data_IF_161776842174
#
_entry.id   IF_161776842174
#
_cell.length_a   1.000
_cell.length_b   1.000
_cell.length_c   1.000
_cell.angle_alpha   90.00
_cell.angle_beta   90.00
_cell.angle_gamma   90.00
#
_symmetry.space_group_name_H-M   'P 1'
#
loop_
_entity.id
_entity.type
_entity.pdbx_description
1 polymer ?
#
# COMPACT_ATOMS: atom_id res chain seq x y z
N UNK A 1 -0.55 72.64 35.98
CA UNK A 1 -0.99 71.24 35.58
C UNK A 1 -1.89 71.02 35.01
N UNK A 2 -0.95 70.35 34.09
CA UNK A 2 -1.36 69.51 32.99
C UNK A 2 -1.67 68.15 33.48
N UNK A 3 -3.20 68.14 33.26
CA UNK A 3 -3.16 66.58 33.47
C UNK A 3 -3.96 65.25 32.62
N UNK A 4 -3.05 64.16 32.03
CA UNK A 4 -3.25 63.23 31.24
C UNK A 4 -3.95 62.33 31.92
N UNK A 5 -5.41 62.06 31.19
CA UNK A 5 -6.36 60.99 31.95
C UNK A 5 -5.98 59.49 30.92
N UNK A 6 -5.58 58.54 31.57
CA UNK A 6 -4.69 57.29 31.61
C UNK A 6 -6.15 56.72 32.05
N UNK A 7 -6.69 55.55 31.27
CA UNK A 7 -7.53 54.53 31.39
C UNK A 7 -6.97 53.25 31.34
N UNK A 8 -6.93 52.54 32.54
CA UNK A 8 -6.14 50.87 33.04
C UNK A 8 -7.67 49.72 33.22
N UNK A 9 -7.58 49.39 32.31
CA UNK A 9 -8.34 47.82 31.99
C UNK A 9 -7.73 46.92 31.58
N UNK A 10 -7.97 45.95 31.87
CA UNK A 10 -7.25 44.40 32.33
C UNK A 10 -6.12 45.08 32.09
N UNK A 11 -4.79 44.32 31.44
CA UNK A 11 -3.70 44.53 31.47
C UNK A 11 -3.47 45.45 30.04
N UNK A 12 -4.06 46.62 29.91
CA UNK A 12 -3.88 47.74 28.84
C UNK A 12 -4.21 48.80 29.61
N UNK A 13 -3.29 49.77 29.14
CA UNK A 13 -3.19 50.85 29.14
C UNK A 13 -3.83 51.94 27.61
N UNK A 14 -4.99 52.68 28.06
CA UNK A 14 -5.52 53.23 26.78
C UNK A 14 -5.72 54.85 27.38
N UNK A 15 -5.75 55.60 26.06
CA UNK A 15 -5.57 56.89 26.01
C UNK A 15 -5.12 58.02 25.83
N UNK A 16 -3.31 57.40 25.22
CA UNK A 16 -2.90 58.45 23.99
C UNK A 16 -2.15 57.04 23.55
N UNK A 17 -2.35 56.74 22.02
CA UNK A 17 -1.28 56.16 21.44
C UNK A 17 0.00 56.93 21.24
N UNK A 18 0.73 58.13 21.42
CA UNK A 18 1.54 58.43 22.13
C UNK A 18 1.41 59.82 22.99
N UNK A 19 1.95 59.66 24.27
CA UNK A 19 1.36 60.94 25.52
C UNK A 19 2.09 61.56 24.91
N UNK A 20 2.05 63.01 24.00
CA UNK A 20 2.99 63.98 24.03
C UNK A 20 2.70 64.66 25.40
N UNK A 21 3.90 65.18 26.51
CA UNK A 21 4.13 66.04 27.36
C UNK A 21 4.66 67.07 27.24
N UNK A 22 4.05 68.08 26.77
CA UNK A 22 4.23 69.66 26.53
C UNK A 22 4.82 70.15 27.78
N UNK A 23 6.01 70.39 28.58
CA UNK A 23 6.70 70.59 29.19
C UNK A 23 6.80 72.41 29.65
N UNK A 24 6.52 73.03 30.09
CA UNK A 24 6.98 74.52 29.98
C UNK A 24 7.71 74.23 31.91
N UNK A 25 9.00 74.81 31.46
CA UNK A 25 9.67 74.93 32.84
C UNK A 25 9.11 75.20 34.20
N UNK A 26 8.17 75.65 34.17
CA UNK A 26 7.13 75.75 35.77
C UNK A 26 6.01 74.93 36.19
N UNK A 27 5.66 74.20 35.01
CA UNK A 27 4.62 73.60 35.72
C UNK A 27 4.46 72.35 35.67
N UNK A 28 3.92 71.47 36.90
CA UNK A 28 3.73 69.79 37.57
C UNK A 28 2.57 69.40 36.44
N UNK A 29 3.45 68.25 35.86
CA UNK A 29 2.28 67.37 35.08
C UNK A 29 1.97 66.33 36.18
N UNK A 30 0.83 65.93 36.01
CA UNK A 30 -0.01 64.52 36.85
C UNK A 30 -0.71 63.61 35.83
N UNK A 31 -0.54 62.31 36.06
CA UNK A 31 -1.22 61.43 35.11
C UNK A 31 -2.02 60.78 35.83
N UNK A 32 -3.55 61.13 35.78
CA UNK A 32 -4.44 60.74 36.29
C UNK A 32 -4.75 59.00 36.17
N UNK A 33 -5.08 58.21 36.60
CA UNK A 33 -5.25 56.69 36.40
C UNK A 33 -6.70 56.75 36.34
N UNK A 34 -7.35 56.43 35.34
CA UNK A 34 -8.55 55.60 35.93
C UNK A 34 -8.75 54.05 35.78
N UNK A 35 -8.77 53.47 36.95
CA UNK A 35 -8.66 52.36 37.16
C UNK A 35 -10.54 51.51 36.66
N UNK A 36 -10.44 50.17 36.22
CA UNK A 36 -11.02 49.16 36.42
C UNK A 36 -11.13 48.71 37.80
N UNK A 37 -12.33 47.71 38.01
CA UNK A 37 -13.02 47.06 38.70
C UNK A 37 -11.36 46.19 39.28
N UNK A 38 -10.86 45.26 38.28
CA UNK A 38 -10.10 44.60 38.53
C UNK A 38 -8.63 45.05 38.65
N UNK A 39 -8.24 46.50 38.56
CA UNK A 39 -7.24 46.82 39.37
C UNK A 39 -7.36 47.72 40.76
N UNK A 40 -8.73 47.92 41.31
CA UNK A 40 -9.38 48.79 42.29
C UNK A 40 -8.78 47.24 43.54
N UNK A 41 -8.87 46.20 43.47
CA UNK A 41 -8.39 45.31 44.47
C UNK A 41 -7.14 45.20 44.88
N UNK A 42 -6.09 45.91 44.39
CA UNK A 42 -4.41 45.84 44.96
C UNK A 42 -3.82 47.23 45.85
N UNK A 43 -3.88 46.68 47.16
CA UNK A 43 -3.03 47.56 47.83
C UNK A 43 -2.28 48.88 47.38
N UNK A 44 -1.42 48.60 46.20
CA UNK A 44 -0.55 49.81 45.83
C UNK A 44 -0.53 49.54 44.54
N UNK A 45 -0.50 50.62 44.01
CA UNK A 45 -0.22 50.61 42.67
C UNK A 45 0.93 51.67 42.00
N UNK A 46 1.71 51.56 41.37
CA UNK A 46 3.21 52.20 40.40
C UNK A 46 3.15 52.40 39.12
N UNK A 47 3.64 53.70 38.54
CA UNK A 47 3.97 53.70 37.40
C UNK A 47 5.35 53.46 37.08
N UNK A 48 5.35 53.01 36.60
CA UNK A 48 6.69 52.68 36.15
C UNK A 48 7.49 53.12 34.30
N UNK A 49 8.40 54.03 34.37
CA UNK A 49 9.09 54.78 33.61
C UNK A 49 10.19 53.94 32.94
N UNK A 50 10.49 53.42 31.81
CA UNK A 50 11.74 52.89 31.43
C UNK A 50 11.90 53.43 30.59
N UNK A 51 13.72 54.24 30.48
CA UNK A 51 14.02 54.51 29.10
C UNK A 51 14.27 53.82 28.41
N UNK A 52 14.74 54.30 27.00
CA UNK A 52 15.31 53.72 26.05
C UNK A 52 16.92 52.97 26.79
N UNK A 53 17.60 53.17 27.64
CA UNK A 53 19.01 53.02 28.13
C UNK A 53 18.64 51.73 29.14
N UNK A 54 17.52 51.54 29.58
CA UNK A 54 16.74 50.57 30.38
C UNK A 54 17.05 50.89 32.13
N UNK A 55 17.20 52.41 32.19
CA UNK A 55 16.96 52.83 33.16
C UNK A 55 15.58 53.17 34.01
N UNK A 56 15.10 52.94 35.10
CA UNK A 56 13.44 52.72 35.19
C UNK A 56 13.66 53.69 36.70
N UNK A 57 11.96 54.99 36.19
CA UNK A 57 11.49 55.50 36.94
C UNK A 57 10.69 55.06 37.78
N UNK A 58 10.41 54.80 38.92
CA UNK A 58 9.48 54.30 39.85
C UNK A 58 8.60 55.00 40.58
N UNK A 59 7.31 55.56 40.11
CA UNK A 59 6.59 56.50 40.87
C UNK A 59 5.20 55.03 41.25
N UNK A 60 4.92 55.56 42.73
CA UNK A 60 3.70 55.40 43.37
C UNK A 60 2.64 56.15 42.99
N UNK A 61 1.70 55.45 42.84
CA UNK A 61 0.22 55.67 42.37
C UNK A 61 -1.21 56.16 43.46
N UNK A 62 -0.85 57.39 44.33
CA UNK A 62 -1.71 57.84 45.01
C UNK A 62 -3.01 58.97 44.70
N UNK A 63 -4.12 57.95 45.41
CA UNK A 63 -5.29 58.60 45.28
C UNK A 63 -5.81 58.47 43.97
N UNK A 64 -5.61 57.68 43.13
CA UNK A 64 -5.14 57.45 41.15
C UNK A 64 -4.93 58.41 40.58
N UNK A 65 -3.57 59.48 40.72
CA UNK A 65 -2.47 59.79 40.50
C UNK A 65 -1.35 59.96 40.15
N UNK A 66 -0.58 60.45 39.74
CA UNK A 66 0.97 60.25 39.96
C UNK A 66 1.33 62.03 39.55
N UNK A 67 2.19 62.17 40.02
CA UNK A 67 2.64 63.24 39.50
C UNK A 67 4.40 62.96 39.08
N UNK A 68 4.36 63.54 37.96
CA UNK A 68 5.80 62.95 37.44
C UNK A 68 6.93 64.04 37.56
N UNK A 69 8.04 63.62 38.29
CA UNK A 69 9.21 64.45 39.18
C UNK A 69 9.90 64.77 37.74
N UNK A 70 10.73 65.77 37.75
CA UNK A 70 11.19 66.81 36.47
C UNK A 70 12.65 65.88 35.59
N UNK A 71 13.12 65.17 36.91
CA UNK A 71 14.20 63.85 36.38
C UNK A 71 13.58 63.00 35.10
N UNK A 72 12.37 62.76 34.95
CA UNK A 72 12.01 61.80 34.30
C UNK A 72 11.28 62.21 32.75
N UNK A 73 11.18 64.17 33.44
CA UNK A 73 10.69 64.55 31.79
C UNK A 73 11.71 65.14 31.22
N UNK A 74 13.09 65.83 31.61
CA UNK A 74 13.93 66.21 31.23
C UNK A 74 14.91 65.57 30.45
N UNK A 75 14.74 64.00 29.88
CA UNK A 75 15.18 63.58 28.95
C UNK A 75 14.68 63.35 27.77
N UNK A 76 15.28 64.34 27.01
CA UNK A 76 14.88 64.40 25.17
C UNK A 76 14.47 63.09 24.60
N UNK A 77 14.14 61.96 25.48
CA UNK A 77 13.76 60.70 24.68
C UNK A 77 12.95 59.72 25.21
N UNK A 78 12.12 59.11 24.11
CA UNK A 78 10.85 58.30 24.51
C UNK A 78 10.83 57.50 25.18
N UNK A 79 10.13 57.34 26.76
CA UNK A 79 9.84 56.21 27.81
C UNK A 79 8.64 54.97 26.94
N UNK A 80 9.52 53.91 27.99
CA UNK A 80 7.80 52.88 28.43
C UNK A 80 7.65 53.09 29.32
N UNK A 81 5.84 53.37 29.21
CA UNK A 81 5.28 53.56 30.56
C UNK A 81 4.76 51.97 30.54
N UNK A 82 4.72 51.48 31.84
CA UNK A 82 3.56 50.57 32.59
C UNK A 82 3.41 50.73 33.73
N UNK A 83 2.09 49.88 34.10
CA UNK A 83 1.38 50.06 35.26
C UNK A 83 1.21 48.98 36.61
N UNK A 84 1.60 48.85 37.14
CA UNK A 84 2.04 47.24 38.29
C UNK A 84 1.33 47.84 38.93
N UNK A 85 0.07 46.48 39.86
CA UNK A 85 -0.53 46.52 40.68
C UNK A 85 -0.04 45.34 41.31
N UNK A 86 0.14 45.74 43.06
CA UNK A 86 0.57 44.74 43.85
C UNK A 86 -0.15 44.37 44.69
N UNK A 87 -0.49 43.46 45.93
CA UNK A 87 -1.90 43.12 47.24
C UNK A 87 -0.56 42.65 48.05
N UNK A 88 0.66 42.60 47.78
CA UNK A 88 1.45 41.74 49.07
C UNK A 88 1.58 40.36 48.36
N UNK A 89 0.80 39.65 47.19
CA UNK A 89 1.05 38.13 46.96
C UNK A 89 0.99 38.01 45.95
N UNK A 90 0.28 38.71 44.82
CA UNK A 90 -0.07 39.26 43.29
C UNK A 90 0.75 40.00 42.75
N UNK A 91 1.46 40.27 41.30
CA UNK A 91 1.55 40.87 41.02
C UNK A 91 0.65 41.14 39.50
N UNK A 92 0.44 42.23 39.10
CA UNK A 92 -0.60 42.45 37.20
C UNK A 92 0.09 43.76 37.11
N UNK A 93 0.44 43.34 35.62
CA UNK A 93 1.07 44.36 35.01
C UNK A 93 0.11 44.99 33.79
N UNK A 94 0.26 45.70 33.50
CA UNK A 94 -0.48 46.78 32.27
C UNK A 94 0.59 46.42 31.02
N UNK A 95 0.01 46.43 30.14
CA UNK A 95 0.83 46.71 29.10
C UNK A 95 2.01 47.72 28.63
N UNK A 96 2.99 47.67 27.96
CA UNK A 96 4.07 49.11 27.81
C UNK A 96 3.11 49.88 26.33
N UNK A 97 3.34 51.03 26.97
CA UNK A 97 2.93 52.04 25.94
C UNK A 97 3.92 53.19 26.06
N UNK A 98 4.12 53.25 24.89
CA UNK A 98 5.31 54.72 24.30
C UNK A 98 5.01 55.64 25.06
N UNK A 99 5.79 56.99 25.93
CA UNK A 99 5.27 58.17 26.07
C UNK A 99 6.62 58.50 25.01
N UNK A 100 6.27 59.47 24.65
CA UNK A 100 7.11 60.69 23.54
C UNK A 100 6.92 62.02 24.46
N UNK A 101 8.16 62.57 24.99
CA UNK A 101 7.73 63.82 25.23
C UNK A 101 8.10 65.01 23.64
N UNK A 102 7.30 65.69 23.61
CA UNK A 102 7.61 66.76 22.93
C UNK A 102 7.63 68.48 23.17
N UNK A 103 8.96 68.48 23.24
CA UNK A 103 9.91 69.83 23.68
C UNK A 103 9.98 69.68 24.99
N UNK A 104 11.27 69.53 25.67
CA UNK A 104 11.73 70.18 26.96
C UNK A 104 13.13 71.04 26.07
N UNK A 105 12.81 72.14 26.34
CA UNK A 105 13.64 73.54 26.20
C UNK A 105 13.70 74.07 27.76
N UNK A 106 14.93 73.59 27.99
CA UNK A 106 15.43 74.10 29.62
C UNK A 106 16.94 74.00 29.54
N UNK A 107 17.46 75.11 30.33
CA UNK A 107 18.95 75.47 29.64
C UNK A 107 19.79 74.51 30.38
N UNK A 108 21.20 74.27 30.17
CA UNK A 108 22.87 73.18 30.32
C UNK A 108 23.01 73.45 31.51
N UNK A 109 22.86 73.95 32.31
CA UNK A 109 23.20 74.98 33.85
C UNK A 109 22.60 74.07 35.50
N UNK A 110 21.67 73.13 35.19
CA UNK A 110 21.68 72.70 36.39
C UNK A 110 22.37 71.24 36.18
N UNK A 111 23.51 71.11 36.64
CA UNK A 111 24.26 69.85 37.61
C UNK A 111 24.85 70.42 38.81
N UNK A 112 24.50 70.26 40.06
CA UNK A 112 25.19 69.24 40.91
C UNK A 112 23.88 68.81 42.00
N UNK A 113 24.85 67.80 42.71
CA UNK A 113 24.33 67.45 44.01
C UNK A 113 23.16 66.37 44.09
N UNK A 114 23.20 64.92 43.63
CA UNK A 114 22.49 63.72 44.90
C UNK A 114 22.62 64.17 46.43
N UNK A 115 22.23 64.76 47.61
CA UNK A 115 21.64 63.13 48.49
C UNK A 115 20.12 63.95 48.18
N UNK A 116 19.10 63.14 48.97
CA UNK A 116 19.44 61.63 49.72
C UNK A 116 17.71 60.82 50.30
N UNK A 117 17.87 60.08 50.73
CA UNK A 117 17.25 58.92 51.32
C UNK A 117 15.82 58.92 51.31
N UNK A 118 14.70 58.58 51.17
CA UNK A 118 14.38 57.33 51.96
C UNK A 118 13.90 56.35 51.39
N UNK A 119 14.24 55.32 51.19
CA UNK A 119 13.71 54.00 51.60
C UNK A 119 14.17 52.50 50.89
N UNK A 120 15.07 52.93 50.33
CA UNK A 120 16.99 51.65 49.88
C UNK A 120 17.55 51.68 51.31
N UNK A 121 17.66 52.67 52.19
CA UNK A 121 18.26 52.25 53.48
C UNK A 121 17.62 50.80 54.01
N UNK A 122 16.65 50.15 53.68
CA UNK A 122 16.30 48.58 54.32
C UNK A 122 17.12 47.81 53.66
N UNK A 123 17.89 48.36 52.84
CA UNK A 123 19.13 47.05 52.20
C UNK A 123 20.73 47.10 52.27
N UNK A 124 21.10 47.99 53.65
CA UNK A 124 22.53 48.05 53.71
C UNK A 124 22.44 47.14 54.47
N UNK A 125 22.60 45.48 54.12
CA UNK A 125 23.74 45.03 55.44
C UNK A 125 24.71 44.15 54.16
N UNK A 126 25.57 44.36 53.46
CA UNK A 126 26.52 43.70 53.22
C UNK A 126 27.79 45.03 52.61
N UNK A 127 28.81 44.98 53.48
CA UNK A 127 30.02 46.04 53.28
C UNK A 127 30.02 45.86 51.58
N UNK A 128 30.14 47.42 50.50
CA UNK A 128 30.65 47.32 49.30
C UNK A 128 31.70 46.75 49.16
N UNK A 129 32.61 46.06 49.50
CA UNK A 129 33.83 45.41 49.46
C UNK A 129 33.06 43.89 49.86
N UNK A 130 32.64 43.17 50.41
CA UNK A 130 31.99 41.92 50.45
C UNK A 130 30.61 42.20 49.56
N UNK A 131 30.22 42.78 48.83
CA UNK A 131 29.33 43.00 47.30
C UNK A 131 30.59 42.78 46.20
N UNK A 132 31.42 43.38 45.90
CA UNK A 132 32.29 43.21 45.01
C UNK A 132 32.74 42.15 45.39
N UNK A 133 33.48 41.39 46.29
CA UNK A 133 33.99 40.17 46.36
C UNK A 133 32.94 39.16 45.76
N UNK A 134 31.91 39.21 46.66
CA UNK A 134 30.46 38.15 45.95
C UNK A 134 30.54 38.07 44.59
N UNK A 135 30.33 39.47 44.21
CA UNK A 135 30.35 39.35 42.80
C UNK A 135 31.66 38.72 41.73
N UNK A 136 32.48 39.16 42.42
CA UNK A 136 33.64 38.63 42.08
C UNK A 136 33.74 37.11 41.89
N UNK A 137 33.69 36.19 42.94
CA UNK A 137 33.52 34.84 43.28
C UNK A 137 32.34 34.54 42.31
N UNK A 138 31.07 35.77 42.24
CA UNK A 138 30.13 34.85 41.59
C UNK A 138 30.67 34.95 40.11
N UNK A 139 31.25 36.10 39.57
CA UNK A 139 31.54 36.23 38.31
C UNK A 139 32.84 34.87 37.69
N UNK A 140 33.41 34.51 38.57
CA UNK A 140 34.25 32.98 39.12
C UNK A 140 33.87 32.25 38.82
N UNK A 141 32.96 31.90 39.47
CA UNK A 141 31.97 30.95 39.48
C UNK A 141 31.16 30.51 38.61
N UNK A 142 30.48 31.56 38.25
CA UNK A 142 30.08 31.57 36.50
C UNK A 142 31.19 31.21 35.54
N UNK A 143 32.33 31.76 35.70
CA UNK A 143 33.35 31.40 34.05
C UNK A 143 33.19 29.83 34.55
N UNK A 144 33.83 29.74 35.55
CA UNK A 144 34.27 28.17 36.14
C UNK A 144 33.04 27.44 35.61
N UNK A 145 32.05 27.23 35.22
CA UNK A 145 30.53 26.92 35.42
C UNK A 145 30.64 26.88 33.88
N UNK A 146 30.89 27.97 33.23
CA UNK A 146 30.86 28.02 31.60
C UNK A 146 31.85 27.20 30.91
N UNK A 147 33.01 27.24 31.71
CA UNK A 147 33.68 26.36 31.44
C UNK A 147 34.16 24.71 31.00
N UNK A 148 33.52 24.42 32.07
CA UNK A 148 32.63 23.31 32.66
C UNK A 148 31.73 22.58 31.52
N UNK A 149 30.93 24.03 31.23
CA UNK A 149 29.92 23.60 30.13
C UNK A 149 29.81 23.32 28.71
N UNK A 150 31.38 24.22 28.33
CA UNK A 150 31.99 23.88 27.24
C UNK A 150 32.43 22.69 26.81
N UNK A 151 33.68 22.36 28.02
CA UNK A 151 33.92 20.72 28.07
C UNK A 151 33.23 19.77 28.20
N UNK A 152 31.67 20.39 28.49
CA UNK A 152 30.27 18.47 28.56
C UNK A 152 29.81 18.74 27.17
N UNK A 153 30.28 20.22 26.43
CA UNK A 153 29.39 20.25 25.52
C UNK A 153 30.41 20.18 23.97
N UNK A 154 31.68 19.94 24.49
CA UNK A 154 32.62 19.62 23.41
C UNK A 154 33.31 18.09 23.49
N UNK A 155 32.56 17.60 24.52
CA UNK A 155 32.72 15.85 24.91
C UNK A 155 31.13 15.57 24.34
N UNK A 156 30.55 16.03 24.32
CA UNK A 156 28.97 15.50 23.67
C UNK A 156 29.07 15.65 21.88
N UNK A 157 29.75 16.67 21.73
CA UNK A 157 29.90 17.18 20.41
C UNK A 157 30.99 16.26 19.48
N UNK A 158 31.70 15.74 20.12
CA UNK A 158 32.98 14.62 19.55
C UNK A 158 31.92 13.06 19.81
N UNK A 159 31.11 12.98 20.53
CA UNK A 159 30.76 11.60 20.52
C UNK A 159 29.63 11.65 19.43
N UNK A 160 28.86 12.54 19.20
CA UNK A 160 28.03 12.75 18.07
C UNK A 160 28.92 12.80 16.63
N UNK A 161 29.97 13.27 16.49
CA UNK A 161 30.72 13.33 14.96
C UNK A 161 31.68 11.78 14.81
N UNK A 162 31.55 10.97 16.34
CA UNK A 162 31.78 9.42 15.98
C UNK A 162 31.18 9.25 15.63
N UNK A 163 30.21 9.35 15.79
CA UNK A 163 28.45 8.71 15.71
C UNK A 163 28.04 8.65 14.39
N UNK A 164 28.35 9.88 13.74
CA UNK A 164 27.91 10.24 12.73
C UNK A 164 29.40 9.79 11.74
N UNK A 165 30.24 9.66 11.75
CA UNK A 165 30.88 8.88 11.08
C UNK A 165 31.04 7.36 11.15
N UNK A 166 30.30 6.21 11.98
CA UNK A 166 30.68 5.09 12.31
C UNK A 166 28.83 5.11 11.35
N UNK A 167 27.91 5.74 11.33
CA UNK A 167 26.68 5.58 10.73
C UNK A 167 27.10 5.90 8.96
N UNK A 168 28.01 6.64 8.83
CA UNK A 168 28.37 6.95 7.20
C UNK A 168 29.09 5.52 6.92
N UNK A 169 30.11 4.93 7.77
CA UNK A 169 30.97 4.29 7.84
C UNK A 169 29.97 2.54 7.23
N UNK A 170 28.88 2.76 8.37
CA UNK A 170 28.25 1.53 8.22
C UNK A 170 27.24 1.66 7.30
N UNK A 171 26.63 2.94 6.56
CA UNK A 171 25.59 3.24 5.34
C UNK A 171 26.51 2.98 3.75
N UNK A 172 28.08 3.24 3.92
CA UNK A 172 28.69 3.44 2.75
C UNK A 172 29.52 1.51 2.54
N UNK A 173 29.22 0.88 3.74
CA UNK A 173 29.59 -0.41 3.96
C UNK A 173 27.86 -1.38 2.94
N UNK A 174 26.82 -1.19 3.55
CA UNK A 174 25.63 -1.84 3.07
C UNK A 174 25.18 -1.14 1.89
N UNK A 175 25.57 0.00 1.17
CA UNK A 175 25.52 0.57 -0.35
C UNK A 175 26.66 -0.18 -1.15
N UNK A 176 28.05 -0.63 -0.69
CA UNK A 176 28.85 -2.15 -1.11
C UNK A 176 27.91 -2.73 -1.57
N UNK A 177 27.69 -3.84 -0.19
CA UNK A 177 27.15 -4.91 -0.39
C UNK A 177 25.74 -5.09 -1.55
N UNK A 178 25.12 -3.67 -1.50
CA UNK A 178 23.78 -3.96 -2.28
C UNK A 178 24.32 -4.01 -3.88
N UNK A 179 25.40 -2.98 -4.04
CA UNK A 179 26.12 -3.06 -5.62
C UNK A 179 26.68 -4.30 -6.04
N UNK A 180 27.44 -4.95 -4.60
CA UNK A 180 27.57 -6.11 -5.06
C UNK A 180 26.34 -7.29 -5.81
N UNK A 181 25.56 -7.38 -4.49
CA UNK A 181 24.06 -8.15 -4.73
C UNK A 181 23.73 -8.31 -5.82
N UNK A 182 23.73 -6.61 -6.52
CA UNK A 182 22.99 -6.62 -7.64
C UNK A 182 24.21 -6.49 -8.74
N UNK A 183 24.77 -6.52 -8.68
CA UNK A 183 26.36 -7.19 -9.73
C UNK A 183 25.79 -8.50 -10.03
N UNK A 184 25.68 -9.58 -8.97
CA UNK A 184 25.76 -10.83 -9.18
C UNK A 184 24.24 -11.32 -9.90
N UNK A 185 23.37 -10.39 -9.25
CA UNK A 185 21.72 -10.81 -10.16
C UNK A 185 21.78 -10.31 -11.75
N UNK A 186 22.66 -9.28 -11.71
CA UNK A 186 22.70 -8.66 -13.32
C UNK A 186 23.79 -10.08 -14.29
N UNK A 187 24.56 -10.33 -13.80
CA UNK A 187 25.19 -11.79 -14.03
C UNK A 187 24.67 -12.85 -14.44
N UNK A 188 23.59 -12.96 -13.42
CA UNK A 188 22.68 -14.09 -13.57
C UNK A 188 21.45 -13.98 -14.83
N UNK A 189 20.84 -12.80 -14.25
CA UNK A 189 19.89 -12.15 -15.60
C UNK A 189 20.47 -12.07 -17.25
N UNK A 190 21.68 -11.74 -17.15
CA UNK A 190 22.62 -11.76 -18.54
C UNK A 190 22.78 -13.70 -18.96
N UNK A 191 23.37 -14.33 -18.12
CA UNK A 191 23.39 -15.76 -18.36
C UNK A 191 22.17 -16.15 -18.70
N UNK A 192 20.83 -16.05 -17.94
CA UNK A 192 19.66 -16.66 -18.76
C UNK A 192 18.98 -16.10 -19.65
N UNK A 193 19.03 -14.73 -20.10
CA UNK A 193 19.31 -14.15 -21.38
C UNK A 193 20.00 -14.56 -22.82
N UNK A 194 21.13 -15.10 -22.24
CA UNK A 194 22.20 -15.72 -23.12
C UNK A 194 21.65 -17.44 -23.28
N UNK A 195 20.86 -18.00 -22.09
CA UNK A 195 20.32 -19.41 -22.99
C UNK A 195 18.73 -18.94 -23.06
N UNK A 196 17.98 -18.30 -22.94
CA UNK A 196 16.94 -17.91 -23.39
C UNK A 196 17.08 -18.06 -25.17
N UNK A 197 17.78 -16.69 -25.94
CA UNK A 197 18.15 -16.76 -27.05
C UNK A 197 19.29 -17.79 -27.55
N UNK A 198 20.06 -18.54 -26.45
CA UNK A 198 20.13 -19.85 -27.70
C UNK A 198 19.50 -21.05 -27.94
N UNK A 199 18.38 -21.10 -26.95
CA UNK A 199 16.84 -21.61 -27.10
C UNK A 199 15.75 -21.29 -28.10
N UNK A 200 15.91 -19.97 -27.97
CA UNK A 200 14.99 -19.27 -29.37
C UNK A 200 15.80 -19.75 -30.34
N UNK A 201 17.14 -19.25 -31.12
CA UNK A 201 17.96 -19.91 -32.10
C UNK A 201 17.50 -21.55 -32.13
N UNK A 202 17.25 -22.31 -31.61
CA UNK A 202 17.38 -23.81 -31.73
C UNK A 202 15.82 -24.03 -32.32
N UNK A 203 14.84 -23.08 -31.54
CA UNK A 203 13.45 -22.91 -31.84
C UNK A 203 13.31 -22.20 -33.21
N UNK A 204 13.99 -21.60 -33.70
CA UNK A 204 13.81 -21.18 -35.15
C UNK A 204 14.09 -22.00 -35.98
N UNK A 205 15.62 -22.91 -35.94
CA UNK A 205 16.17 -23.81 -36.76
C UNK A 205 15.09 -24.59 -36.54
N UNK A 206 14.34 -25.21 -35.38
CA UNK A 206 13.69 -25.94 -35.70
C UNK A 206 11.91 -25.17 -36.86
N UNK A 207 11.45 -24.52 -36.57
CA UNK A 207 10.72 -23.91 -36.90
C UNK A 207 10.90 -24.28 -38.98
N UNK A 208 12.08 -23.17 -39.12
CA UNK A 208 12.82 -23.43 -40.79
C UNK A 208 12.75 -25.05 -40.88
N UNK A 209 12.67 -25.67 -40.17
CA UNK A 209 13.32 -26.97 -40.62
C UNK A 209 11.53 -27.70 -40.87
N UNK A 210 10.72 -27.08 -40.34
CA UNK A 210 9.90 -27.16 -40.33
C UNK A 210 8.76 -27.01 -41.31
N UNK A 211 9.33 -25.17 -41.84
CA UNK A 211 9.14 -24.87 -42.81
C UNK A 211 9.62 -25.91 -44.04
N UNK A 212 10.47 -26.52 -44.21
CA UNK A 212 11.13 -27.44 -45.17
C UNK A 212 9.83 -28.75 -44.71
N UNK A 213 9.31 -29.11 -43.76
CA UNK A 213 8.60 -30.15 -43.78
C UNK A 213 6.93 -30.06 -44.17
N UNK A 214 6.98 -28.39 -44.07
CA UNK A 214 6.00 -27.56 -44.81
C UNK A 214 5.70 -28.32 -46.33
N UNK A 215 6.68 -27.70 -46.72
CA UNK A 215 7.32 -27.93 -48.44
C UNK A 215 7.48 -29.20 -48.78
N UNK A 216 7.97 -30.25 -47.94
CA UNK A 216 7.60 -31.67 -48.02
C UNK A 216 6.03 -32.38 -48.00
N UNK A 217 5.76 -31.52 -47.45
CA UNK A 217 3.76 -31.97 -47.29
C UNK A 217 3.18 -31.19 -48.07
N UNK A 218 3.58 -30.36 -48.60
CA UNK A 218 3.08 -30.05 -50.02
C UNK A 218 3.26 -30.50 -50.98
N UNK A 219 4.38 -31.09 -51.11
CA UNK A 219 4.45 -32.84 -52.49
C UNK A 219 3.33 -34.45 -52.05
N UNK A 220 2.94 -34.09 -50.20
CA UNK A 220 2.56 -34.71 -49.83
C UNK A 220 0.65 -34.68 -49.59
N UNK A 221 0.39 -33.04 -49.78
CA UNK A 221 -0.86 -32.92 -50.20
C UNK A 221 -1.75 -32.39 -51.20
N UNK A 222 -1.30 -33.01 -52.32
CA UNK A 222 -2.28 -33.05 -53.97
C UNK A 222 -3.05 -34.25 -53.07
N UNK A 223 -3.90 -34.78 -52.50
CA UNK A 223 -4.55 -35.18 -52.37
C UNK A 223 -5.33 -34.73 -50.88
N UNK A 224 -6.78 -34.35 -51.07
CA UNK A 224 -7.48 -33.52 -50.45
C UNK A 224 -7.92 -34.75 -49.21
N UNK A 225 -7.23 -35.75 -49.17
CA UNK A 225 -7.51 -37.30 -48.31
C UNK A 225 -6.29 -37.79 -47.61
N UNK A 226 -5.15 -37.02 -47.10
CA UNK A 226 -4.14 -37.47 -46.41
C UNK A 226 -4.27 -38.29 -45.11
N UNK A 227 -3.47 -39.80 -46.16
CA UNK A 227 -4.06 -40.66 -44.81
C UNK A 227 -2.70 -40.90 -44.26
N UNK A 228 -2.31 -40.45 -42.62
CA UNK A 228 -1.17 -40.56 -42.16
C UNK A 228 -1.23 -42.29 -41.06
N UNK A 229 -1.32 -43.21 -41.97
CA UNK A 229 -1.57 -44.44 -41.73
C UNK A 229 -0.70 -45.56 -42.17
N UNK A 230 -0.54 -46.48 -41.82
CA UNK A 230 0.57 -48.24 -42.26
C UNK A 230 1.84 -47.74 -41.13
N UNK A 231 2.50 -47.06 -40.73
CA UNK A 231 3.43 -47.65 -39.22
C UNK A 231 2.87 -48.71 -39.00
N UNK A 232 3.99 -49.50 -38.61
CA UNK A 232 3.92 -51.02 -37.79
C UNK A 232 4.47 -50.61 -36.38
N UNK A 233 5.04 -49.63 -35.56
CA UNK A 233 5.36 -49.31 -34.90
C UNK A 233 4.89 -47.47 -34.13
N UNK A 234 5.09 -47.31 -33.08
CA UNK A 234 4.72 -46.20 -31.84
C UNK A 234 5.60 -45.31 -33.52
N UNK A 235 5.02 -43.94 -33.78
CA UNK A 235 5.67 -42.73 -33.80
C UNK A 235 4.87 -41.40 -33.99
N UNK A 236 5.80 -40.52 -34.05
CA UNK A 236 5.63 -39.13 -33.71
C UNK A 236 5.16 -38.54 -35.31
N UNK A 237 3.88 -37.66 -34.92
CA UNK A 237 3.56 -36.89 -36.31
C UNK A 237 4.14 -35.11 -35.68
N UNK A 238 4.42 -34.44 -36.26
CA UNK A 238 4.37 -32.96 -36.64
C UNK A 238 3.10 -32.51 -36.47
N UNK A 239 3.17 -31.10 -35.86
CA UNK A 239 2.12 -30.52 -36.19
C UNK A 239 1.53 -30.18 -37.13
N UNK A 240 0.48 -30.88 -37.95
CA UNK A 240 -0.40 -30.79 -39.04
C UNK A 240 -1.05 -29.26 -39.97
N UNK A 241 -0.41 -28.70 -40.97
CA UNK A 241 -1.14 -27.61 -41.48
C UNK A 241 -2.34 -27.95 -42.17
N UNK A 242 -3.68 -28.37 -41.57
CA UNK A 242 -4.75 -28.71 -42.10
C UNK A 242 -5.69 -27.66 -42.62
N UNK A 243 -5.02 -27.00 -43.02
CA UNK A 243 -6.21 -25.80 -43.07
C UNK A 243 -6.88 -26.21 -44.30
N UNK A 244 -6.57 -26.57 -44.96
CA UNK A 244 -6.90 -26.67 -47.05
C UNK A 244 -7.83 -28.18 -47.08
N UNK A 245 -7.63 -29.15 -45.66
CA UNK A 245 -8.12 -30.39 -45.83
C UNK A 245 -9.43 -30.41 -46.21
N UNK A 246 -9.81 -31.28 -46.99
CA UNK A 246 -11.49 -31.02 -47.70
C UNK A 246 -12.37 -31.78 -46.22
N UNK A 247 -11.70 -32.89 -45.60
CA UNK A 247 -11.76 -34.43 -45.21
C UNK A 247 -10.78 -34.30 -44.04
N UNK A 248 -11.29 -33.99 -42.92
CA UNK A 248 -10.42 -34.37 -41.67
C UNK A 248 -11.74 -35.77 -40.72
N UNK A 249 -11.13 -36.91 -40.51
CA UNK A 249 -11.78 -38.08 -40.22
C UNK A 249 -10.84 -38.87 -39.25
N UNK A 250 -11.65 -39.64 -38.13
CA UNK A 250 -10.68 -40.23 -37.51
C UNK A 250 -10.22 -41.73 -38.43
N UNK A 251 -10.28 -42.05 -40.26
CA UNK A 251 -9.39 -42.63 -40.57
C UNK A 251 -7.92 -41.90 -41.31
N UNK A 252 -8.25 -40.50 -40.72
CA UNK A 252 -6.99 -40.02 -41.07
C UNK A 252 -5.42 -40.46 -40.51
N UNK A 253 -5.83 -41.12 -39.57
CA UNK A 253 -4.42 -41.18 -38.38
C UNK A 253 -4.54 -42.88 -38.10
N UNK A 254 -4.05 -43.64 -37.90
CA UNK A 254 -3.58 -45.12 -37.27
C UNK A 254 -3.40 -45.01 -35.91
N UNK A 255 -3.42 -46.28 -35.59
CA UNK A 255 -3.14 -46.64 -34.23
C UNK A 255 -2.25 -46.17 -33.75
N UNK A 256 -1.04 -46.12 -34.27
CA UNK A 256 0.04 -46.21 -33.90
C UNK A 256 1.18 -44.42 -33.91
N UNK A 257 0.18 -43.65 -33.62
CA UNK A 257 0.69 -42.38 -33.97
C UNK A 257 0.38 -42.09 -32.57
N UNK A 258 1.53 -41.60 -31.62
CA UNK A 258 1.87 -40.94 -30.34
C UNK A 258 1.59 -39.58 -29.91
N UNK A 259 2.00 -39.23 -30.93
CA UNK A 259 1.92 -37.79 -30.95
C UNK A 259 1.13 -37.06 -31.78
N UNK A 260 0.52 -36.09 -31.93
CA UNK A 260 0.23 -34.95 -33.02
C UNK A 260 -0.63 -33.81 -32.65
N UNK A 261 -0.31 -33.16 -33.92
CA UNK A 261 -0.84 -31.49 -33.76
C UNK A 261 -1.70 -31.14 -34.97
N UNK A 262 -3.27 -30.29 -35.07
CA UNK A 262 -3.68 -30.12 -36.23
C UNK A 262 -4.20 -28.83 -35.86
N UNK A 263 -3.85 -28.22 -37.17
CA UNK A 263 -4.50 -26.66 -37.33
C UNK A 263 -6.09 -27.03 -37.99
N UNK A 264 -7.14 -26.73 -36.87
CA UNK A 264 -8.80 -26.96 -37.12
C UNK A 264 -9.47 -26.01 -37.76
N UNK A 265 -8.42 -24.39 -38.36
CA UNK A 265 -9.53 -23.56 -39.39
C UNK A 265 -10.71 -23.85 -39.93
N UNK A 266 -10.63 -25.07 -40.86
CA UNK A 266 -11.87 -25.22 -41.59
C UNK A 266 -12.77 -26.29 -40.70
N UNK A 267 -12.38 -27.07 -39.68
CA UNK A 267 -13.08 -27.97 -39.26
C UNK A 267 -14.46 -27.30 -38.32
N UNK A 268 -15.26 -28.53 -38.46
CA UNK A 268 -16.47 -27.70 -37.83
C UNK A 268 -17.30 -28.85 -36.69
N UNK A 269 -16.15 -29.69 -36.06
CA UNK A 269 -16.97 -31.01 -35.63
C UNK A 269 -15.37 -31.99 -35.39
N UNK A 270 -15.43 -32.45 -33.80
CA UNK A 270 -14.48 -33.27 -33.67
C UNK A 270 -14.85 -34.73 -33.48
N UNK A 271 -16.34 -34.84 -33.31
CA UNK A 271 -16.57 -35.93 -32.79
C UNK A 271 -16.17 -37.27 -33.81
N UNK A 272 -16.09 -37.99 -32.25
CA UNK A 272 -15.28 -39.48 -33.00
C UNK A 272 -13.66 -39.53 -33.72
N UNK A 273 -13.45 -38.71 -33.47
CA UNK A 273 -12.02 -38.60 -34.19
C UNK A 273 -10.85 -38.67 -34.12
N UNK A 274 -10.37 -39.14 -32.80
CA UNK A 274 -9.69 -39.78 -31.79
C UNK A 274 -10.26 -40.98 -30.96
N UNK A 275 -11.39 -41.20 -31.08
CA UNK A 275 -11.38 -42.50 -30.29
C UNK A 275 -11.00 -43.63 -30.48
N UNK A 276 -10.59 -44.25 -29.47
CA UNK A 276 -9.98 -45.36 -29.08
C UNK A 276 -8.42 -45.45 -29.47
N UNK A 277 -7.92 -44.48 -29.54
CA UNK A 277 -6.67 -44.73 -29.84
C UNK A 277 -5.85 -45.10 -28.56
N UNK A 278 -4.83 -45.96 -28.97
CA UNK A 278 -4.60 -47.21 -27.99
C UNK A 278 -2.97 -47.05 -27.90
N UNK A 279 -2.44 -45.78 -28.88
CA UNK A 279 -1.20 -45.38 -27.91
C UNK A 279 -0.81 -43.68 -28.45
N UNK A 280 -2.14 -42.94 -29.34
CA UNK A 280 -1.64 -41.43 -28.81
C UNK A 280 -1.50 -41.01 -27.03
N UNK A 281 -0.35 -39.79 -26.82
CA UNK A 281 -0.06 -40.05 -25.51
C UNK A 281 -0.64 -38.31 -25.61
N UNK A 282 -0.34 -37.44 -26.23
CA UNK A 282 -0.18 -35.96 -26.67
C UNK A 282 -0.95 -35.84 -27.83
N UNK A 283 -2.01 -34.55 -27.61
CA UNK A 283 -2.83 -33.72 -28.61
C UNK A 283 -2.40 -32.81 -29.15
N UNK A 284 -1.95 -31.59 -29.88
CA UNK A 284 -2.26 -30.50 -29.64
C UNK A 284 -3.30 -29.73 -30.88
N UNK A 285 -4.73 -29.30 -31.02
CA UNK A 285 -5.52 -28.98 -31.85
C UNK A 285 -5.59 -27.21 -31.46
N UNK A 286 -5.21 -26.49 -32.91
CA UNK A 286 -5.41 -25.17 -33.13
C UNK A 286 -6.49 -24.65 -33.40
N UNK A 287 -6.96 -23.33 -33.65
CA UNK A 287 -8.02 -22.69 -34.51
C UNK A 287 -9.64 -23.62 -34.33
N UNK A 288 -9.51 -24.25 -32.57
CA UNK A 288 -10.61 -24.46 -32.78
C UNK A 288 -12.12 -23.59 -32.39
N UNK A 289 -12.03 -22.68 -32.82
CA UNK A 289 -13.45 -21.53 -32.19
C UNK A 289 -14.36 -22.17 -33.52
N UNK A 290 -14.44 -22.79 -34.15
CA UNK A 290 -15.21 -23.34 -35.58
C UNK A 290 -15.99 -24.33 -34.95
N UNK A 291 -15.31 -25.18 -33.95
CA UNK A 291 -15.63 -26.35 -33.19
C UNK A 291 -17.20 -26.51 -32.69
N UNK A 292 -18.49 -27.22 -33.33
CA UNK A 292 -19.45 -27.07 -32.77
C UNK A 292 -20.15 -27.89 -32.00
N UNK A 293 -18.65 -29.38 -31.77
CA UNK A 293 -19.30 -30.40 -31.46
C UNK A 293 -18.22 -31.53 -31.11
N UNK A 294 -18.11 -32.12 -29.86
CA UNK A 294 -16.48 -33.22 -29.53
C UNK A 294 -16.97 -34.37 -29.12
N UNK A 295 -18.41 -34.70 -29.62
CA UNK A 295 -18.75 -36.06 -28.62
C UNK A 295 -17.98 -37.11 -29.41
N UNK A 296 -17.59 -37.89 -28.02
CA UNK A 296 -16.56 -38.94 -28.15
C UNK A 296 -15.33 -38.77 -28.86
N UNK A 297 -15.08 -37.38 -28.67
CA UNK A 297 -13.72 -37.28 -29.74
C UNK A 297 -12.60 -37.99 -29.00
N UNK A 298 -12.54 -38.59 -28.16
CA UNK A 298 -10.71 -39.13 -27.77
C UNK A 298 -10.70 -40.40 -26.84
N UNK A 299 -12.84 -40.46 -26.29
CA UNK A 299 -13.10 -41.40 -25.90
C UNK A 299 -12.48 -43.03 -25.82
N UNK A 300 -12.25 -43.25 -24.79
CA UNK A 300 -11.29 -44.90 -24.62
C UNK A 300 -9.69 -44.82 -25.39
N UNK A 301 -9.26 -43.79 -24.78
CA UNK A 301 -7.95 -43.43 -25.88
C UNK A 301 -6.96 -43.83 -24.18
N UNK A 302 -6.58 -44.96 -23.84
CA UNK A 302 -6.14 -45.74 -22.60
C UNK A 302 -5.15 -45.47 -22.45
N UNK A 303 -3.88 -44.77 -23.90
CA UNK A 303 -2.36 -43.73 -23.05
C UNK A 303 -2.84 -42.60 -23.46
N UNK A 304 -3.76 -41.82 -23.78
CA UNK A 304 -3.33 -40.38 -23.54
C UNK A 304 -3.45 -40.09 -22.47
N UNK A 305 -2.40 -38.90 -22.31
CA UNK A 305 -1.79 -38.43 -21.36
C UNK A 305 -2.27 -36.53 -21.09
N UNK A 306 -2.39 -35.54 -22.44
CA UNK A 306 -2.21 -34.72 -22.71
C UNK A 306 -3.00 -33.74 -23.79
N UNK A 307 -4.22 -33.40 -23.55
CA UNK A 307 -4.71 -32.25 -24.76
C UNK A 307 -4.99 -31.43 -24.46
N UNK A 308 -4.26 -30.30 -25.20
CA UNK A 308 -4.69 -28.90 -25.67
C UNK A 308 -5.06 -28.54 -26.61
N UNK A 309 -6.23 -27.98 -26.17
CA UNK A 309 -7.34 -27.50 -27.72
C UNK A 309 -7.35 -25.65 -27.40
N UNK A 310 -7.55 -24.95 -28.00
CA UNK A 310 -7.97 -23.91 -28.70
C UNK A 310 -8.92 -22.95 -28.26
N UNK A 311 -9.52 -22.11 -27.86
CA UNK A 311 -10.75 -21.71 -28.01
C UNK A 311 -12.20 -22.62 -28.19
N UNK A 312 -13.11 -22.64 -27.31
CA UNK A 312 -14.11 -23.45 -27.76
C UNK A 312 -15.75 -22.57 -28.27
N UNK A 313 -15.55 -21.34 -28.78
CA UNK A 313 -16.24 -20.23 -28.54
C UNK A 313 -17.92 -20.75 -29.33
N UNK A 314 -18.39 -21.95 -29.96
CA UNK A 314 -19.11 -22.44 -30.91
C UNK A 314 -19.57 -23.56 -30.55
N UNK A 315 -18.78 -24.18 -29.20
CA UNK A 315 -18.94 -25.84 -29.02
C UNK A 315 -19.75 -25.36 -28.13
N UNK A 316 -21.04 -26.71 -28.26
CA UNK A 316 -21.99 -26.56 -27.35
C UNK A 316 -22.28 -28.06 -27.15
N UNK A 317 -21.33 -29.15 -27.32
CA UNK A 317 -21.62 -30.60 -27.01
C UNK A 317 -20.04 -31.19 -27.19
N UNK A 318 -19.76 -31.65 -25.66
CA UNK A 318 -18.53 -32.27 -25.01
C UNK A 318 -19.38 -33.81 -24.87
N UNK A 319 -20.16 -34.33 -24.75
CA UNK A 319 -20.59 -35.32 -24.10
C UNK A 319 -19.34 -36.33 -24.39
N UNK A 320 -18.74 -36.81 -23.43
CA UNK A 320 -18.14 -37.95 -23.50
C UNK A 320 -16.71 -38.14 -24.19
N UNK A 321 -16.46 -36.54 -23.79
CA UNK A 321 -15.58 -36.34 -24.88
C UNK A 321 -13.94 -37.44 -24.43
N UNK A 322 -13.90 -37.39 -23.34
CA UNK A 322 -12.83 -38.42 -22.79
C UNK A 322 -13.49 -39.20 -22.23
N UNK A 323 -14.36 -40.10 -22.77
CA UNK A 323 -15.06 -41.17 -21.54
C UNK A 323 -14.20 -42.27 -21.26
N UNK A 324 -13.85 -42.97 -20.24
CA UNK A 324 -12.52 -43.72 -19.84
C UNK A 324 -10.94 -43.50 -20.17
N UNK A 325 -10.77 -42.60 -20.70
CA UNK A 325 -9.20 -41.92 -20.76
C UNK A 325 -8.63 -42.23 -19.74
N UNK A 326 -8.83 -43.34 -19.37
CA UNK A 326 -8.03 -43.94 -17.35
C UNK A 326 -6.38 -42.84 -17.20
N UNK A 327 -5.41 -42.89 -18.76
CA UNK A 327 -4.83 -42.67 -18.37
C UNK A 327 -4.20 -40.62 -18.77
N UNK A 328 -5.30 -39.89 -18.75
CA UNK A 328 -5.37 -38.67 -18.99
C UNK A 328 -5.20 -37.67 -17.96
N UNK A 329 -3.68 -37.07 -17.82
CA UNK A 329 -3.12 -35.92 -17.14
C UNK A 329 -3.78 -34.98 -16.41
N UNK A 330 -3.79 -34.50 -18.23
CA UNK A 330 -4.19 -32.69 -18.31
C UNK A 330 -4.79 -32.74 -19.37
N UNK A 331 -6.08 -31.67 -19.25
CA UNK A 331 -6.49 -30.74 -20.47
C UNK A 331 -6.62 -29.68 -20.24
N UNK A 332 -6.12 -28.84 -21.32
CA UNK A 332 -5.94 -27.78 -21.40
C UNK A 332 -6.60 -26.69 -22.51
N UNK A 333 -8.03 -25.93 -22.14
CA UNK A 333 -8.41 -25.25 -23.55
C UNK A 333 -8.73 -23.59 -22.63
N UNK A 334 -9.41 -22.99 -23.72
CA UNK A 334 -10.00 -21.67 -23.71
C UNK A 334 -11.16 -20.94 -23.12
N UNK A 335 -12.21 -20.66 -24.06
CA UNK A 335 -13.41 -20.21 -23.84
C UNK A 335 -14.16 -21.15 -24.23
N UNK A 336 -15.40 -21.63 -23.07
CA UNK A 336 -16.40 -22.57 -23.23
C UNK A 336 -17.95 -21.87 -23.24
N UNK A 337 -18.12 -20.73 -23.27
CA UNK A 337 -19.14 -20.01 -23.23
C UNK A 337 -20.48 -21.03 -23.49
N UNK A 338 -20.87 -21.56 -25.08
CA UNK A 338 -21.64 -21.90 -25.18
C UNK A 338 -21.86 -23.67 -24.75
N UNK A 339 -21.12 -24.15 -24.12
CA UNK A 339 -21.16 -25.45 -23.76
C UNK A 339 -22.70 -25.95 -22.98
N UNK A 340 -23.47 -26.60 -23.65
CA UNK A 340 -24.68 -27.27 -23.33
C UNK A 340 -24.39 -28.57 -22.83
N UNK A 341 -23.68 -29.26 -23.15
CA UNK A 341 -23.83 -30.88 -22.99
C UNK A 341 -22.71 -31.14 -22.18
N UNK A 342 -22.17 -31.07 -21.12
CA UNK A 342 -20.87 -32.06 -20.38
C UNK A 342 -20.93 -33.35 -20.06
N UNK A 343 -22.01 -33.66 -20.48
CA UNK A 343 -22.67 -35.32 -19.98
C UNK A 343 -21.04 -36.58 -20.12
N UNK A 344 -21.14 -36.82 -19.27
CA UNK A 344 -19.57 -37.79 -18.74
C UNK A 344 -18.36 -37.30 -19.77
N UNK A 345 -18.35 -36.28 -20.04
CA UNK A 345 -17.14 -35.84 -20.54
C UNK A 345 -15.99 -35.57 -20.12
N UNK A 346 -15.68 -36.17 -18.86
CA UNK A 346 -14.20 -36.61 -18.01
C UNK A 346 -14.29 -37.91 -17.47
N UNK A 347 -15.38 -38.56 -17.77
CA UNK A 347 -15.77 -39.90 -16.75
C UNK A 347 -14.87 -40.92 -16.80
N UNK A 348 -14.74 -41.29 -15.58
CA UNK A 348 -13.21 -42.46 -15.93
C UNK A 348 -11.83 -41.92 -15.82
N UNK A 349 -12.29 -40.98 -16.18
CA UNK A 349 -10.23 -40.03 -16.16
C UNK A 349 -9.59 -40.56 -15.18
N UNK A 350 -9.53 -41.74 -14.69
CA UNK A 350 -8.92 -41.78 -13.70
C UNK A 350 -7.49 -41.14 -12.83
N UNK A 351 -6.86 -40.77 -14.18
CA UNK A 351 -5.53 -40.03 -13.64
C UNK A 351 -5.53 -38.74 -14.19
N UNK A 352 -6.57 -37.79 -14.03
CA UNK A 352 -6.72 -36.40 -14.29
C UNK A 352 -6.27 -35.53 -13.07
N UNK A 353 -5.00 -34.49 -13.79
CA UNK A 353 -4.95 -33.61 -12.60
C UNK A 353 -5.44 -32.65 -12.38
N UNK A 354 -5.16 -32.26 -13.97
CA UNK A 354 -5.35 -30.79 -14.23
C UNK A 354 -6.85 -30.22 -15.42
N UNK A 355 -7.85 -30.05 -15.39
CA UNK A 355 -8.37 -29.31 -16.33
C UNK A 355 -7.50 -27.87 -16.38
N UNK A 356 -7.34 -27.22 -17.33
CA UNK A 356 -6.53 -26.15 -17.21
C UNK A 356 -7.04 -25.52 -17.94
N UNK A 357 -8.61 -24.90 -17.55
CA UNK A 357 -9.70 -23.82 -17.77
C UNK A 357 -10.32 -23.32 -17.02
N UNK A 358 -10.97 -22.29 -17.03
CA UNK A 358 -12.04 -21.98 -16.89
C UNK A 358 -13.25 -22.16 -16.99
N UNK A 359 -14.16 -23.21 -16.98
CA UNK A 359 -15.14 -23.45 -17.11
C UNK A 359 -16.46 -22.50 -16.50
N UNK A 360 -17.02 -22.53 -18.23
CA UNK A 360 -18.84 -21.78 -18.19
C UNK A 360 -19.45 -22.74 -18.01
N UNK A 361 -20.46 -22.64 -17.27
CA UNK A 361 -21.49 -23.65 -17.05
C UNK A 361 -22.90 -22.80 -17.26
N UNK A 362 -22.69 -21.72 -17.94
CA UNK A 362 -24.16 -20.73 -17.83
C UNK A 362 -24.71 -21.42 -19.23
N UNK A 363 -24.09 -22.11 -19.59
CA UNK A 363 -25.23 -22.27 -20.78
C UNK A 363 -25.54 -24.06 -20.52
N UNK A 364 -25.08 -24.63 -19.62
CA UNK A 364 -24.95 -25.53 -19.63
C UNK A 364 -26.67 -26.33 -19.55
N UNK A 365 -26.87 -27.65 -19.75
CA UNK A 365 -28.50 -28.28 -19.69
C UNK A 365 -27.76 -29.85 -19.44
N UNK A 366 -26.99 -30.63 -19.52
CA UNK A 366 -26.83 -31.67 -18.90
C UNK A 366 -24.81 -31.88 -18.95
N UNK A 367 -25.04 -32.26 -17.46
CA UNK A 367 -23.93 -32.28 -16.50
C UNK A 367 -23.47 -33.36 -15.88
N UNK A 368 -24.44 -34.47 -15.87
CA UNK A 368 -24.26 -35.83 -15.15
C UNK A 368 -23.22 -36.26 -15.75
N UNK A 369 -22.52 -37.20 -14.53
CA UNK A 369 -21.50 -37.77 -14.81
C UNK A 369 -20.19 -37.06 -15.37
N UNK A 370 -20.08 -35.73 -15.07
CA UNK A 370 -19.08 -35.38 -16.06
C UNK A 370 -17.68 -35.23 -15.60
N UNK A 371 -17.71 -35.47 -13.66
CA UNK A 371 -16.14 -35.66 -13.15
C UNK A 371 -16.66 -37.14 -12.49
N UNK A 372 -17.23 -37.78 -12.99
CA UNK A 372 -17.34 -39.34 -12.10
C UNK A 372 -16.28 -40.17 -12.32
N UNK A 373 -15.94 -40.77 -11.45
CA UNK A 373 -14.73 -41.33 -11.07
C UNK A 373 -13.31 -40.69 -11.04
N UNK A 374 -13.18 -39.57 -11.47
CA UNK A 374 -12.21 -38.70 -11.36
C UNK A 374 -11.26 -38.46 -9.95
N UNK A 375 -10.75 -39.58 -9.89
CA UNK A 375 -10.47 -39.90 -8.33
C UNK A 375 -8.75 -39.06 -8.03
N UNK A 376 -7.84 -38.37 -9.37
CA UNK A 376 -6.98 -37.68 -8.89
C UNK A 376 -7.11 -35.95 -9.27
N UNK A 377 -8.20 -35.87 -9.44
CA UNK A 377 -8.58 -34.71 -10.38
C UNK A 377 -8.38 -33.64 -8.83
N UNK A 378 -7.36 -32.55 -8.85
CA UNK A 378 -6.56 -31.64 -7.73
C UNK A 378 -6.99 -30.34 -8.76
N UNK A 379 -6.80 -30.14 -10.10
CA UNK A 379 -6.85 -28.19 -10.24
C UNK A 379 -8.10 -28.00 -10.83
N UNK A 380 -9.34 -27.79 -10.98
CA UNK A 380 -10.31 -27.43 -11.42
C UNK A 380 -10.18 -25.56 -11.23
N UNK A 381 -11.37 -25.28 -11.99
CA UNK A 381 -11.40 -23.78 -11.78
C UNK A 381 -13.08 -23.32 -12.81
N UNK A 382 -13.89 -22.72 -12.20
CA UNK A 382 -15.33 -22.59 -12.70
C UNK A 382 -15.47 -20.65 -12.87
N UNK A 383 -15.86 -20.00 -13.58
CA UNK A 383 -16.50 -18.96 -13.95
C UNK A 383 -17.20 -19.03 -12.77
N UNK A 384 -17.08 -17.77 -12.13
CA UNK A 384 -17.99 -17.27 -10.86
C UNK A 384 -19.67 -17.74 -11.10
N UNK A 385 -20.05 -18.13 -10.40
CA UNK A 385 -22.06 -18.38 -10.55
C UNK A 385 -22.61 -18.54 -11.78
N UNK A 386 -21.99 -19.64 -12.40
CA UNK A 386 -22.02 -20.15 -13.80
C UNK A 386 -22.60 -21.60 -13.83
N UNK A 387 -22.64 -22.39 -12.49
CA UNK A 387 -22.91 -23.60 -12.05
C UNK A 387 -24.26 -23.73 -11.71
N UNK A 388 -25.50 -23.86 -12.68
CA UNK A 388 -26.69 -23.40 -12.42
C UNK A 388 -27.82 -24.61 -12.03
N UNK A 389 -26.77 -25.74 -11.87
CA UNK A 389 -27.61 -27.20 -11.59
C UNK A 389 -26.99 -27.91 -10.35
N UNK A 390 -27.54 -29.10 -10.33
CA UNK A 390 -26.86 -30.25 -9.11
C UNK A 390 -25.82 -30.85 -9.84
N UNK A 391 -24.67 -30.97 -8.76
CA UNK A 391 -23.56 -31.07 -9.61
C UNK A 391 -22.22 -32.12 -8.73
N UNK A 392 -22.16 -33.21 -9.14
CA UNK A 392 -21.01 -33.98 -8.13
C UNK A 392 -19.85 -34.05 -8.78
N UNK A 393 -19.06 -34.04 -7.35
CA UNK A 393 -17.82 -34.51 -7.40
C UNK A 393 -16.82 -35.67 -6.17
N UNK A 394 -18.04 -36.58 -6.16
CA UNK A 394 -18.25 -37.60 -5.04
C UNK A 394 -16.76 -38.12 -5.18
N UNK A 395 -16.26 -38.45 -6.58
CA UNK A 395 -15.13 -39.54 -6.57
C UNK A 395 -14.07 -38.72 -6.65
N UNK A 396 -14.02 -37.23 -6.24
CA UNK A 396 -12.30 -36.43 -6.69
C UNK A 396 -12.05 -35.83 -5.29
N UNK A 397 -11.29 -37.50 -4.74
CA UNK A 397 -10.73 -37.15 -3.39
C UNK A 397 -9.52 -36.55 -3.49
N UNK A 398 -8.88 -35.86 -4.32
CA UNK A 398 -7.92 -34.91 -4.98
C UNK A 398 -7.90 -33.67 -4.86
N UNK A 399 -9.31 -32.91 -5.05
CA UNK A 399 -9.50 -31.76 -5.22
C UNK A 399 -8.56 -30.96 -3.89
N UNK A 400 -7.94 -30.00 -5.24
CA UNK A 400 -6.71 -28.59 -3.99
C UNK A 400 -8.22 -28.01 -3.23
N UNK A 401 -7.52 -27.30 -2.17
CA UNK A 401 -8.13 -26.07 -1.52
C UNK A 401 -9.11 -24.71 -2.60
N UNK A 402 -8.26 -24.57 -3.35
CA UNK A 402 -8.24 -23.82 -4.20
C UNK A 402 -9.64 -23.89 -5.16
N UNK A 403 -9.76 -25.15 -5.39
CA UNK A 403 -10.66 -26.36 -6.80
C UNK A 403 -11.52 -25.99 -5.65
N UNK A 404 -12.04 -26.15 -4.63
CA UNK A 404 -13.03 -25.99 -3.44
C UNK A 404 -13.50 -24.89 -3.81
N UNK A 405 -12.91 -23.63 -3.20
CA UNK A 405 -13.38 -22.41 -3.24
C UNK A 405 -13.61 -21.88 -4.56
N UNK A 406 -13.03 -22.37 -6.15
CA UNK A 406 -13.42 -22.19 -6.94
C UNK A 406 -14.90 -22.82 -7.44
N UNK A 407 -15.20 -23.72 -6.99
CA UNK A 407 -16.73 -24.97 -7.36
C UNK A 407 -17.64 -24.02 -6.70
N UNK A 408 -17.41 -23.82 -5.01
CA UNK A 408 -18.20 -22.71 -4.51
C UNK A 408 -18.61 -21.50 -5.29
N UNK A 409 -17.45 -20.48 -5.56
CA UNK A 409 -17.69 -19.68 -6.14
C UNK A 409 -18.40 -19.81 -7.50
N UNK A 410 -18.15 -20.60 -8.00
CA UNK A 410 -18.87 -21.16 -9.70
C UNK A 410 -20.51 -21.43 -9.43
N UNK A 411 -20.43 -21.81 -7.99
CA UNK A 411 -22.23 -22.05 -7.80
C UNK A 411 -23.20 -20.71 -7.79
N UNK A 412 -24.22 -21.00 -8.88
CA UNK A 412 -24.91 -19.77 -8.94
C UNK A 412 -25.74 -19.96 -7.41
N UNK A 413 -27.21 -18.68 -7.36
CA UNK A 413 -28.22 -18.57 -6.18
C UNK A 413 -29.11 -19.44 -6.73
N UNK A 414 -29.43 -20.76 -6.21
CA UNK A 414 -30.77 -21.69 -6.52
C UNK A 414 -31.30 -21.64 -5.59
N UNK A 415 -32.73 -22.68 -5.12
CA UNK A 415 -33.49 -22.54 -4.44
C UNK A 415 -33.51 -23.79 -3.38
N UNK A 416 -32.75 -24.98 -4.43
CA UNK A 416 -32.91 -26.60 -3.73
C UNK A 416 -31.34 -27.02 -4.96
N UNK A 417 -30.52 -26.22 -4.84
CA UNK A 417 -29.21 -27.12 -5.80
C UNK A 417 -28.71 -28.17 -4.63
N UNK A 418 -27.95 -29.03 -5.43
CA UNK A 418 -27.14 -29.69 -4.62
C UNK A 418 -25.88 -30.50 -5.33
N UNK A 419 -24.68 -30.05 -4.32
CA UNK A 419 -23.53 -30.38 -4.75
C UNK A 419 -22.98 -31.36 -3.62
N UNK A 420 -22.84 -32.61 -4.61
CA UNK A 420 -22.18 -33.43 -3.91
C UNK A 420 -20.77 -33.57 -3.98
N UNK A 421 -19.90 -33.78 -2.66
CA UNK A 421 -18.38 -33.88 -3.03
C UNK A 421 -17.80 -34.82 -2.20
N UNK A 422 -16.99 -35.72 -2.35
CA UNK A 422 -15.99 -36.53 -1.71
C UNK A 422 -15.79 -36.51 -0.49
N UNK A 423 -16.35 -36.92 0.55
CA UNK A 423 -16.14 -37.13 1.83
C UNK A 423 -14.30 -36.38 2.66
N UNK A 424 -13.53 -37.58 1.98
CA UNK A 424 -12.02 -37.49 2.20
C UNK A 424 -11.71 -36.03 1.45
N UNK A 425 -12.02 -35.40 -0.11
CA UNK A 425 -11.46 -34.04 0.01
C UNK A 425 -11.99 -33.33 0.94
N UNK A 426 -13.45 -33.17 1.24
CA UNK A 426 -14.11 -32.47 1.96
C UNK A 426 -13.42 -31.96 3.31
N UNK A 427 -13.45 -33.47 3.86
CA UNK A 427 -12.15 -33.50 5.16
C UNK A 427 -10.93 -32.87 5.27
N UNK A 428 -9.92 -33.44 4.17
CA UNK A 428 -9.01 -32.58 4.18
C UNK A 428 -8.56 -31.24 4.20
N UNK A 429 -9.85 -30.19 3.06
CA UNK A 429 -9.44 -28.95 2.53
C UNK A 429 -9.94 -28.34 3.97
N UNK A 430 -10.69 -28.73 4.55
CA UNK A 430 -11.77 -28.30 6.13
C UNK A 430 -11.37 -29.26 7.14
N UNK A 431 -10.31 -29.14 7.85
CA UNK A 431 -10.41 -30.11 8.80
C UNK A 431 -11.00 -30.27 10.12
N UNK A 432 -11.10 -28.72 10.28
CA UNK A 432 -12.19 -28.45 11.63
C UNK A 432 -13.79 -28.51 11.30
N UNK A 433 -13.88 -28.60 12.92
CA UNK A 433 -15.63 -28.31 12.43
C UNK A 433 -16.08 -27.05 11.94
N UNK A 434 -15.30 -26.00 12.70
CA UNK A 434 -15.68 -24.71 12.80
C UNK A 434 -15.62 -24.14 10.47
N UNK A 435 -14.92 -24.61 10.10
CA UNK A 435 -14.31 -24.63 8.60
C UNK A 435 -15.51 -25.03 8.00
N UNK A 436 -15.88 -26.53 8.17
CA UNK A 436 -17.02 -27.36 7.73
C UNK A 436 -17.96 -26.31 7.61
N UNK A 437 -18.02 -25.94 9.04
CA UNK A 437 -19.72 -25.12 9.49
C UNK A 437 -20.10 -23.82 8.64
N UNK A 438 -18.33 -22.85 8.44
CA UNK A 438 -18.51 -21.73 7.54
C UNK A 438 -18.95 -22.06 6.08
N UNK A 439 -18.47 -23.08 5.26
CA UNK A 439 -18.40 -23.65 4.07
C UNK A 439 -20.18 -23.96 4.17
N UNK A 440 -20.73 -24.40 4.67
CA UNK A 440 -21.88 -25.33 4.48
C UNK A 440 -22.96 -24.03 4.65
N UNK A 441 -22.44 -23.12 5.69
CA UNK A 441 -23.57 -21.94 5.68
C UNK A 441 -23.70 -20.57 4.48
N UNK A 442 -22.08 -20.90 3.66
CA UNK A 442 -21.41 -20.32 2.74
C UNK A 442 -22.63 -20.78 1.46
N UNK A 443 -22.70 -22.32 1.47
CA UNK A 443 -23.65 -23.19 0.74
C UNK A 443 -24.76 -22.24 0.51
N UNK A 444 -25.56 -22.62 1.87
CA UNK A 444 -27.00 -22.56 1.99
C UNK A 444 -27.35 -21.02 2.19
N UNK A 445 -26.64 -19.97 2.24
CA UNK A 445 -26.99 -18.53 1.54
C UNK A 445 -27.42 -18.57 -0.03
N UNK A 446 -26.87 -19.59 -0.52
CA UNK A 446 -26.66 -19.33 -2.02
C UNK A 446 -27.86 -20.55 -2.55
N UNK A 447 -28.81 -20.97 -1.56
CA UNK A 447 -29.45 -22.30 -1.78
C UNK A 447 -28.62 -23.58 -1.98
N UNK A 448 -27.97 -24.05 -2.16
CA UNK A 448 -27.27 -25.17 -2.14
C UNK A 448 -27.46 -26.19 -0.63
N UNK A 449 -27.46 -27.41 -0.91
CA UNK A 449 -27.29 -28.25 -0.13
C UNK A 449 -26.18 -29.28 -0.23
N UNK A 450 -25.17 -28.98 0.88
CA UNK A 450 -23.97 -30.47 0.43
C UNK A 450 -24.54 -31.93 1.17
N UNK A 451 -24.25 -32.56 -0.05
CA UNK A 451 -24.09 -33.86 0.14
C UNK A 451 -22.53 -35.28 0.01
N UNK A 452 -22.17 -35.15 0.91
CA UNK A 452 -21.01 -36.10 1.47
C UNK A 452 -20.86 -37.55 0.73
N UNK A 453 -20.19 -37.73 0.19
CA UNK A 453 -19.91 -39.43 -0.58
C UNK A 453 -19.20 -40.14 -0.12
#
# INVERSE_FOLDING_TARGET
MVNYDLRIEKQRIFGAEKIAIAANANETISLRFHFDANWRIFDAKAAIFRTAKNEYYIIEIKESSAKVPWEVLAVDHDFELSVIGYDGSVVLTAGKVDVRVVSSLLPDDYKTFSPSETLFDRFKQDSIDEAYKKYEDEIESLKYAYEKKILEMGVKINKANENTKNVEKEKDAEIAKIRQEHAEENLTFNTKIAELNKSLSAAQLKADKWDLVDAAMEDKTRSNFALWTGGTKEYKLPFLNTKNMAILSSGNFDDNVTELGLDLTSATTLSQMFTQKKNLRRIELRNTDKITTMINCFSNSPSLREVILGDLTKCSNAKQTFYNDTSLEKVTFGNCERMQDWSETFFGCISLKEINASLNMSAANWISGTFDKCTSLQTIRFKKETIGMDISFASCKSLSKESMESIFDGLAILQDGVITLSTYAFENNYPTADERKIFENKLAKKGWTLVLA
#
